data_IF_499331097146
#
_entry.id   IF_499331097146
#
_cell.length_a   1.000
_cell.length_b   1.000
_cell.length_c   1.000
_cell.angle_alpha   90.00
_cell.angle_beta   90.00
_cell.angle_gamma   90.00
#
_symmetry.space_group_name_H-M   'P 1'
#
loop_
_entity.id
_entity.type
_entity.pdbx_description
1 polymer ?
#
# COMPACT_ATOMS: atom_id res chain seq x y z
N UNK A 1 -2.77 -5.20 46.66
CA UNK A 1 -2.90 -5.62 45.04
C UNK A 1 -2.86 -4.87 44.57
N UNK A 2 -2.01 -3.68 43.64
CA UNK A 2 -2.08 -2.66 42.56
C UNK A 2 -1.52 -3.55 41.42
N UNK A 3 -2.96 -4.02 40.52
CA UNK A 3 -2.53 -4.48 39.09
C UNK A 3 -2.23 -3.24 38.37
N UNK A 4 -0.74 -3.48 37.81
CA UNK A 4 -0.18 -2.67 36.76
C UNK A 4 -0.88 -2.87 35.74
N UNK A 5 -1.84 -2.34 34.70
CA UNK A 5 -1.42 -2.60 33.05
C UNK A 5 -0.02 -2.50 32.42
N UNK A 6 0.51 -3.58 32.14
CA UNK A 6 1.29 -3.18 30.99
C UNK A 6 0.98 -3.70 29.69
N UNK A 7 1.27 -1.67 29.69
CA UNK A 7 0.94 -1.24 27.96
C UNK A 7 2.32 -1.74 27.33
N UNK A 8 2.14 -2.59 26.79
CA UNK A 8 2.97 -3.14 25.31
C UNK A 8 3.47 -2.01 24.98
N UNK A 9 4.25 -1.21 24.77
CA UNK A 9 4.49 -0.39 24.10
C UNK A 9 4.56 -1.27 22.07
N UNK A 10 4.00 -0.35 21.33
CA UNK A 10 4.11 -0.79 19.81
C UNK A 10 5.12 -0.38 19.24
N UNK A 11 6.42 -0.94 19.46
CA UNK A 11 7.51 -0.35 18.78
C UNK A 11 7.42 -0.42 17.30
N UNK A 12 6.84 1.13 16.81
CA UNK A 12 7.10 1.45 15.96
C UNK A 12 8.05 1.67 15.29
N UNK A 13 9.07 0.92 14.65
CA UNK A 13 10.14 1.20 13.76
C UNK A 13 9.43 1.09 12.44
N UNK A 14 9.65 2.59 11.78
CA UNK A 14 9.60 2.47 11.03
C UNK A 14 10.91 1.74 10.07
N UNK A 15 10.77 0.52 9.84
CA UNK A 15 11.28 -0.11 8.71
C UNK A 15 10.96 0.40 7.19
N UNK A 16 11.56 0.92 6.87
CA UNK A 16 12.04 1.42 5.60
C UNK A 16 12.02 0.74 4.60
N UNK A 17 10.84 -0.11 3.95
CA UNK A 17 11.20 -0.84 3.27
C UNK A 17 11.83 -0.60 2.01
N UNK A 18 12.68 -0.80 1.46
CA UNK A 18 13.24 -0.72 0.01
C UNK A 18 12.21 -1.23 -0.94
N UNK A 19 12.16 -0.02 -1.84
CA UNK A 19 11.31 0.08 -2.91
C UNK A 19 11.51 -0.05 -3.83
N UNK A 20 11.27 -1.22 -5.08
CA UNK A 20 12.12 -1.34 -5.57
C UNK A 20 12.11 -0.22 -7.10
N UNK A 21 12.45 -0.21 -7.44
CA UNK A 21 12.88 1.35 -8.99
C UNK A 21 11.85 1.41 -9.67
N UNK A 22 11.77 0.34 -10.03
CA UNK A 22 10.54 0.14 -11.01
C UNK A 22 9.40 0.91 -10.59
N UNK A 23 8.95 0.61 -9.24
CA UNK A 23 7.24 0.94 -8.87
C UNK A 23 7.28 2.38 -9.28
N UNK A 24 9.09 3.13 -9.24
CA UNK A 24 8.26 4.67 -10.17
C UNK A 24 8.51 4.81 -11.50
N UNK A 25 8.12 4.07 -12.13
CA UNK A 25 8.52 4.11 -13.60
C UNK A 25 7.12 4.80 -14.13
N UNK A 26 7.48 5.71 -15.01
CA UNK A 26 6.89 6.53 -15.93
C UNK A 26 5.66 5.13 -16.54
N UNK A 27 6.23 4.02 -16.61
CA UNK A 27 5.57 2.72 -17.89
C UNK A 27 4.54 2.24 -16.40
N UNK A 28 3.21 2.18 -16.76
CA UNK A 28 2.00 1.52 -15.92
C UNK A 28 2.26 -0.29 -15.92
N UNK A 29 2.70 -0.67 -17.49
CA UNK A 29 2.96 -1.89 -16.89
C UNK A 29 4.33 -2.22 -16.58
N UNK A 30 5.34 -1.79 -16.59
CA UNK A 30 6.92 -1.56 -15.56
C UNK A 30 6.17 -1.95 -14.35
N UNK A 31 5.42 -0.91 -13.97
CA UNK A 31 5.08 -0.90 -12.06
C UNK A 31 4.10 -1.74 -11.93
N UNK A 32 3.73 -2.07 -12.29
CA UNK A 32 1.92 -3.60 -12.51
C UNK A 32 3.22 -5.09 -12.26
N UNK A 33 4.01 -5.26 -13.44
CA UNK A 33 5.03 -6.00 -13.42
C UNK A 33 6.01 -6.67 -12.50
N UNK A 34 6.46 -5.21 -11.81
CA UNK A 34 7.64 -4.76 -10.62
C UNK A 34 6.54 -5.21 -9.35
N UNK A 35 5.38 -4.75 -9.35
CA UNK A 35 4.34 -4.99 -8.19
C UNK A 35 4.29 -6.66 -8.08
N UNK A 36 3.92 -6.88 -9.32
CA UNK A 36 3.82 -8.91 -9.26
C UNK A 36 4.85 -9.50 -8.93
N UNK A 37 6.04 -9.27 -9.86
CA UNK A 37 7.47 -9.91 -8.85
C UNK A 37 7.46 -10.28 -8.15
N UNK A 38 7.66 -8.61 -7.28
CA UNK A 38 7.28 -8.57 -5.48
C UNK A 38 6.97 -9.19 -4.46
N UNK A 39 5.09 -9.40 -5.08
CA UNK A 39 4.41 -9.91 -4.09
C UNK A 39 4.32 -11.15 -4.36
N UNK A 40 4.76 -11.85 -5.52
CA UNK A 40 5.07 -13.23 -5.88
C UNK A 40 6.57 -13.95 -5.09
N UNK A 41 7.24 -13.36 -4.84
CA UNK A 41 8.47 -13.32 -4.49
C UNK A 41 8.46 -13.03 -2.74
N UNK A 42 7.53 -12.22 -2.65
CA UNK A 42 7.14 -12.62 -0.84
C UNK A 42 5.43 -11.98 -0.16
N UNK A 43 4.93 -13.35 -0.78
CA UNK A 43 3.67 -13.77 -0.13
C UNK A 43 3.26 -13.31 1.04
N UNK A 44 2.22 -13.07 1.32
CA UNK A 44 1.72 -12.36 2.61
C UNK A 44 -0.16 -12.53 2.80
N UNK A 45 0.03 -12.85 4.13
CA UNK A 45 -1.46 -13.08 4.76
C UNK A 45 -1.88 -11.70 5.55
N UNK A 46 -2.41 -11.07 5.12
CA UNK A 46 -3.56 -9.95 5.84
C UNK A 46 -3.85 -10.27 7.12
N UNK A 47 -2.94 -10.04 8.47
CA UNK A 47 -3.27 -10.38 9.63
C UNK A 47 -3.84 -8.99 10.72
N UNK A 48 -3.30 -7.83 10.30
CA UNK A 48 -3.48 -6.98 11.47
C UNK A 48 -5.04 -5.97 11.22
N UNK A 49 -5.70 -6.04 10.32
CA UNK A 49 -6.67 -5.72 10.11
C UNK A 49 -7.05 -4.23 10.15
N UNK A 50 -5.67 -3.73 10.03
CA UNK A 50 -5.70 -2.44 8.84
C UNK A 50 -6.52 -2.10 8.19
N UNK A 51 -7.06 -0.83 8.44
CA UNK A 51 -8.47 -0.40 7.21
C UNK A 51 -7.86 1.02 6.93
N UNK A 52 -7.92 1.57 5.92
CA UNK A 52 -7.38 2.73 5.42
C UNK A 52 -8.27 2.98 3.72
N UNK A 53 -9.48 3.70 3.75
CA UNK A 53 -10.35 3.80 2.54
C UNK A 53 -10.69 5.02 2.01
N UNK A 54 -9.44 6.39 2.78
CA UNK A 54 -9.51 7.47 1.67
C UNK A 54 -7.57 7.77 1.93
N UNK A 55 -7.06 7.20 0.42
CA UNK A 55 -6.08 7.54 0.29
C UNK A 55 -6.13 8.28 -1.27
N UNK A 56 -5.29 9.25 -1.14
CA UNK A 56 -5.33 9.91 -2.61
C UNK A 56 -3.61 9.95 -3.17
N UNK A 57 -4.27 9.68 -4.59
CA UNK A 57 -3.11 9.35 -5.28
C UNK A 57 -2.55 10.41 -5.98
N UNK A 58 -1.47 10.22 -7.29
CA UNK A 58 -0.59 11.38 -8.17
C UNK A 58 -2.09 12.40 -8.85
N UNK A 59 -3.42 11.75 -9.18
CA UNK A 59 -4.68 12.37 -9.52
C UNK A 59 -4.58 12.94 -8.97
N UNK A 60 -4.83 13.45 -7.56
CA UNK A 60 -5.09 14.09 -6.36
C UNK A 60 -4.31 14.74 -5.27
N UNK A 61 -3.18 15.56 -6.04
CA UNK A 61 -2.32 16.23 -4.95
C UNK A 61 -1.79 15.22 -3.96
N UNK A 62 -1.47 14.08 -4.36
CA UNK A 62 -0.62 12.97 -3.02
C UNK A 62 0.95 13.08 -2.98
N UNK A 63 1.40 12.27 -2.16
CA UNK A 63 3.14 12.45 -1.95
C UNK A 63 3.00 10.87 -2.73
N UNK A 64 2.50 10.00 -3.25
CA UNK A 64 2.74 8.91 -4.39
C UNK A 64 2.83 9.43 -5.88
N UNK A 65 3.40 8.87 -6.41
CA UNK A 65 3.78 9.47 -7.80
C UNK A 65 3.21 8.25 -8.51
N UNK A 66 2.23 7.30 -7.84
CA UNK A 66 1.21 6.55 -8.63
C UNK A 66 0.33 5.71 -7.91
N UNK A 67 -0.76 5.11 -8.35
CA UNK A 67 -1.83 4.49 -7.37
C UNK A 67 -0.63 3.27 -7.44
N UNK A 68 -0.50 2.57 -8.00
CA UNK A 68 0.71 1.57 -7.77
C UNK A 68 1.49 1.55 -6.45
N UNK A 69 2.42 2.82 -6.43
CA UNK A 69 3.02 3.06 -5.38
C UNK A 69 2.15 3.34 -4.09
N UNK A 70 0.99 4.07 -3.85
CA UNK A 70 0.45 3.64 -2.85
C UNK A 70 0.10 2.15 -2.53
N UNK A 71 -0.50 1.37 -3.69
CA UNK A 71 -0.83 -0.18 -3.29
C UNK A 71 0.36 -0.99 -2.70
N UNK A 72 1.38 -0.58 -3.42
CA UNK A 72 2.72 -1.29 -2.45
C UNK A 72 3.11 -1.23 -1.41
N UNK A 73 2.58 0.37 -0.66
CA UNK A 73 3.20 0.67 0.88
C UNK A 73 2.11 0.02 1.50
N UNK A 74 0.40 -0.23 1.16
CA UNK A 74 -0.20 -0.60 2.00
C UNK A 74 0.24 -2.67 2.33
N UNK A 75 0.87 -2.91 0.98
CA UNK A 75 1.40 -4.14 1.05
C UNK A 75 2.33 -4.69 2.39
N UNK A 76 3.55 -3.66 1.91
CA UNK A 76 4.45 -3.48 3.18
C UNK A 76 3.31 -3.42 4.52
N UNK A 77 2.63 -2.57 4.36
CA UNK A 77 2.10 -2.13 5.93
C UNK A 77 1.14 -3.06 6.66
N UNK A 78 1.06 -4.33 5.75
CA UNK A 78 -0.31 -5.57 6.19
C UNK A 78 -1.33 -4.73 6.47
N UNK A 79 -1.97 -3.92 5.54
CA UNK A 79 -3.08 -3.16 5.34
C UNK A 79 -4.35 -4.10 4.92
N UNK A 80 -5.46 -4.30 4.85
CA UNK A 80 -6.07 -5.54 4.83
C UNK A 80 -7.70 -4.82 4.20
N UNK A 81 -8.48 -3.32 4.19
CA UNK A 81 -8.87 -2.74 3.33
C UNK A 81 -8.50 -1.77 2.51
N UNK A 82 -8.04 -1.67 1.51
CA UNK A 82 -7.97 0.02 1.30
C UNK A 82 -8.54 0.51 0.26
N UNK A 83 -8.29 1.76 0.11
CA UNK A 83 -9.13 2.34 -0.98
C UNK A 83 -9.28 3.91 -0.88
N UNK A 84 -9.19 4.35 -2.46
CA UNK A 84 -8.91 5.41 -3.23
C UNK A 84 -10.17 6.20 -3.21
N UNK A 85 -10.05 7.63 -2.62
CA UNK A 85 -10.59 8.66 -2.69
C UNK A 85 -10.04 9.77 -3.50
N UNK A 86 -9.88 9.65 -4.82
CA UNK A 86 -9.25 11.01 -5.52
C UNK A 86 -9.99 12.60 -5.88
N UNK A 87 -9.32 13.48 -5.49
CA UNK A 87 -10.17 14.37 -5.70
C UNK A 87 -11.01 15.33 -6.87
N UNK A 88 -11.72 14.59 -7.13
CA UNK A 88 -12.67 15.34 -8.38
C UNK A 88 -12.77 13.96 -9.53
N UNK A 89 -12.50 13.51 -9.38
CA UNK A 89 -11.68 12.29 -10.91
C UNK A 89 -11.97 10.25 -10.41
N UNK A 90 -11.86 10.19 -11.05
CA UNK A 90 -11.63 8.17 -11.01
C UNK A 90 -10.45 7.92 -11.67
N UNK A 91 -9.49 8.77 -12.39
CA UNK A 91 -8.48 8.52 -13.27
C UNK A 91 -7.65 7.52 -12.92
N UNK A 92 -7.48 7.23 -11.26
CA UNK A 92 -6.68 6.66 -10.81
C UNK A 92 -7.22 4.97 -10.48
N UNK A 93 -7.97 4.78 -10.87
CA UNK A 93 -9.31 3.68 -9.81
C UNK A 93 -8.39 2.16 -11.16
N UNK A 94 -8.47 2.67 -12.17
CA UNK A 94 -7.89 1.38 -13.17
C UNK A 94 -6.68 0.43 -12.81
N UNK A 95 -6.17 1.70 -12.43
CA UNK A 95 -4.21 1.32 -12.26
C UNK A 95 -4.48 0.71 -11.13
N UNK A 96 -5.31 1.24 -10.26
CA UNK A 96 -5.07 1.35 -8.38
C UNK A 96 -5.87 -0.69 -8.33
N UNK A 97 -6.73 -1.16 -8.73
CA UNK A 97 -7.66 -1.68 -9.04
C UNK A 97 -6.93 -3.09 -9.50
N UNK A 98 -5.80 -2.84 -10.26
CA UNK A 98 -5.16 -3.46 -11.23
C UNK A 98 -4.08 -3.91 -10.11
N UNK A 99 -3.61 -3.57 -9.40
CA UNK A 99 -3.02 -3.22 -8.22
C UNK A 99 -2.95 -3.53 -6.85
N UNK A 100 -4.21 -3.66 -6.90
CA UNK A 100 -5.01 -4.47 -5.40
C UNK A 100 -4.80 -5.77 -5.74
N UNK A 101 -5.82 -5.87 -7.02
CA UNK A 101 -5.98 -7.47 -7.53
C UNK A 101 -4.26 -8.18 -7.45
N UNK A 102 -3.51 -7.34 -7.63
CA UNK A 102 -2.29 -8.34 -7.64
C UNK A 102 -1.48 -8.40 -6.20
N UNK A 103 -1.79 -7.51 -5.31
CA UNK A 103 -1.43 -7.49 -3.88
C UNK A 103 -2.52 -8.21 -2.68
N UNK A 104 -3.70 -8.64 -3.69
CA UNK A 104 -4.52 -9.03 -2.84
C UNK A 104 -5.30 -8.58 -1.90
N UNK A 105 -6.01 -7.33 -2.41
CA UNK A 105 -6.57 -6.14 -1.59
C UNK A 105 -7.29 -5.85 -1.59
#
# INVERSE_FOLDING_TARGET
MSGGIKSEGVNMVSEQYDVPDGIYSESLDNRLEVLRDYVRENPKEFNNGFVNLHIHTNESFSVFTSPTEAVFHAYQQDVKYFGINDHYTIAGHPEFRAACDIAGL
#
